data_IF_615514625529
#
_entry.id   IF_615514625529
#
_cell.length_a   1.000
_cell.length_b   1.000
_cell.length_c   1.000
_cell.angle_alpha   90.00
_cell.angle_beta   90.00
_cell.angle_gamma   90.00
#
_symmetry.space_group_name_H-M   'P 1'
#
loop_
_entity.id
_entity.type
_entity.pdbx_description
1 polymer ?
#
# COMPACT_ATOMS: atom_id res chain seq x y z
N UNK A 1 -17.79 -8.85 14.78
CA UNK A 1 -18.75 -7.37 13.48
C UNK A 1 -17.20 -8.10 12.61
N UNK A 2 -17.46 -8.58 11.54
CA UNK A 2 -16.14 -8.44 10.41
C UNK A 2 -16.24 -7.24 10.27
N UNK A 3 -15.02 -6.72 10.84
CA UNK A 3 -14.34 -5.40 10.32
C UNK A 3 -14.32 -5.25 9.00
N UNK A 4 -14.72 -4.28 8.14
CA UNK A 4 -13.90 -4.29 6.22
C UNK A 4 -12.55 -4.04 6.33
N UNK A 5 -11.90 -4.83 7.00
CA UNK A 5 -10.25 -4.60 6.80
C UNK A 5 -9.67 -4.70 5.78
N UNK A 6 -8.98 -3.52 5.40
CA UNK A 6 -7.97 -3.77 4.59
C UNK A 6 -6.59 -4.19 4.09
N UNK A 7 -6.11 -5.10 3.51
CA UNK A 7 -4.46 -5.22 2.92
C UNK A 7 -4.27 -4.50 2.25
N UNK A 8 -3.33 -3.17 2.33
CA UNK A 8 -2.99 -3.06 1.03
C UNK A 8 -1.61 -3.16 0.84
N UNK A 9 -0.61 -3.08 -0.06
CA UNK A 9 0.50 -3.33 -0.30
C UNK A 9 1.14 -2.42 -1.20
N UNK A 10 2.17 -2.11 -0.69
CA UNK A 10 2.85 -1.18 -1.46
C UNK A 10 4.05 -0.91 -1.87
N UNK A 11 4.80 -1.46 -3.18
CA UNK A 11 5.94 -2.07 -4.25
C UNK A 11 6.79 -0.39 -3.89
N UNK A 12 8.00 -0.95 -3.26
CA UNK A 12 9.02 0.01 -3.62
C UNK A 12 10.14 -0.45 -4.28
N UNK A 13 10.84 0.59 -4.81
CA UNK A 13 12.24 0.64 -5.45
C UNK A 13 12.74 1.61 -5.58
N UNK A 14 14.32 1.71 -4.92
CA UNK A 14 15.39 2.59 -5.02
C UNK A 14 15.59 3.72 -5.95
N UNK A 15 14.86 3.21 -7.33
CA UNK A 15 15.70 3.52 -8.63
C UNK A 15 16.53 3.17 -9.24
N UNK A 16 16.73 3.19 -10.37
CA UNK A 16 18.09 2.69 -11.29
C UNK A 16 19.27 3.33 -10.87
N UNK A 17 19.93 3.38 -9.81
CA UNK A 17 21.42 3.63 -10.13
C UNK A 17 22.69 2.09 -9.56
N UNK A 18 22.22 1.26 -9.11
CA UNK A 18 22.84 -0.14 -8.55
C UNK A 18 21.60 -0.96 -8.32
N UNK A 19 21.10 -1.98 -8.92
CA UNK A 19 19.93 -3.09 -8.73
C UNK A 19 19.17 -2.96 -7.55
N UNK A 20 18.14 -1.71 -7.25
CA UNK A 20 17.78 -1.00 -6.34
C UNK A 20 16.77 -1.94 -5.42
N UNK A 21 17.61 -2.11 -4.23
CA UNK A 21 16.38 -3.28 -3.60
C UNK A 21 15.49 -2.50 -3.69
N UNK A 22 14.44 -3.48 -4.08
CA UNK A 22 12.92 -3.87 -4.14
C UNK A 22 12.52 -4.43 -2.64
N UNK A 23 11.55 -3.62 -2.11
CA UNK A 23 10.86 -3.74 -0.96
C UNK A 23 9.34 -3.22 -0.79
N UNK A 24 8.66 -4.51 0.19
CA UNK A 24 7.25 -3.90 0.36
C UNK A 24 7.01 -3.71 1.60
N UNK A 25 6.05 -2.62 1.38
CA UNK A 25 5.71 -2.34 2.78
C UNK A 25 3.69 -2.72 2.71
N UNK A 26 3.69 -2.93 3.60
CA UNK A 26 2.43 -3.57 4.20
C UNK A 26 1.86 -2.73 5.85
N UNK A 27 0.59 -2.47 5.38
CA UNK A 27 -0.72 -2.02 6.14
C UNK A 27 -1.97 -2.54 5.95
N UNK A 28 -2.01 -2.50 7.18
CA UNK A 28 -3.64 -3.26 7.78
C UNK A 28 -4.57 -1.34 7.70
N UNK A 29 -6.06 -1.48 7.21
CA UNK A 29 -6.78 -0.21 7.01
C UNK A 29 -7.66 -0.98 7.61
N UNK A 30 -8.82 -0.48 8.53
CA UNK A 30 -10.02 -1.05 9.06
C UNK A 30 -10.91 0.12 8.06
N UNK A 31 -12.14 -0.55 8.39
CA UNK A 31 -13.01 0.03 7.40
C UNK A 31 -13.97 1.43 7.44
N UNK A 32 -13.08 1.80 8.46
CA UNK A 32 -13.45 3.29 8.64
C UNK A 32 -12.61 4.95 8.13
N UNK A 33 -11.60 3.52 7.68
CA UNK A 33 -10.84 5.10 6.83
C UNK A 33 -10.93 4.51 6.07
N UNK A 34 -10.65 6.08 5.38
CA UNK A 34 -11.57 6.60 3.96
C UNK A 34 -9.98 6.11 2.96
N UNK A 35 -10.95 6.12 1.58
CA UNK A 35 -10.00 6.15 0.47
C UNK A 35 -8.48 7.21 0.61
N UNK A 36 -8.79 8.13 0.49
CA UNK A 36 -7.56 9.51 0.77
C UNK A 36 -6.88 8.76 1.73
N UNK A 37 -7.13 8.75 2.78
CA UNK A 37 -6.58 8.07 3.77
C UNK A 37 -5.03 6.73 3.23
N UNK A 38 -5.87 5.98 2.63
CA UNK A 38 -5.09 4.63 2.37
C UNK A 38 -4.38 5.28 1.28
N UNK A 39 -4.20 6.26 0.12
CA UNK A 39 -3.49 6.51 -0.91
C UNK A 39 -2.48 7.24 -0.43
N UNK A 40 -2.58 8.48 0.21
CA UNK A 40 -1.85 9.19 0.98
C UNK A 40 -0.93 8.58 1.78
N UNK A 41 -1.30 7.46 2.25
CA UNK A 41 -0.20 6.37 2.78
C UNK A 41 0.76 5.44 1.60
N UNK A 42 0.23 5.16 0.75
CA UNK A 42 0.54 4.62 0.01
C UNK A 42 1.39 5.65 -1.30
N UNK A 43 0.98 6.53 -1.73
CA UNK A 43 1.66 7.32 -2.26
C UNK A 43 3.13 7.97 -1.59
N UNK A 44 2.89 8.31 -0.33
CA UNK A 44 4.15 9.03 0.60
C UNK A 44 4.51 10.04 -0.02
N UNK A 45 5.85 10.61 0.40
CA UNK A 45 6.76 11.42 0.12
C UNK A 45 7.35 11.65 -1.52
N UNK A 46 7.18 10.35 -2.29
CA UNK A 46 7.45 10.20 -3.44
C UNK A 46 7.09 11.14 -4.53
N UNK A 47 7.97 11.98 -4.88
CA UNK A 47 7.95 12.75 -6.58
C UNK A 47 8.23 11.66 -7.34
N UNK A 48 7.12 11.12 -7.93
CA UNK A 48 7.24 10.85 -9.32
C UNK A 48 7.82 9.02 -9.48
N UNK A 49 7.45 8.00 -8.30
CA UNK A 49 7.81 6.85 -8.76
C UNK A 49 6.64 5.79 -9.50
N UNK A 50 6.70 5.18 -10.58
CA UNK A 50 5.62 4.79 -10.62
C UNK A 50 5.14 2.90 -9.31
N UNK A 51 4.53 3.78 -8.69
CA UNK A 51 3.94 2.66 -7.01
C UNK A 51 2.82 1.78 -7.81
N UNK A 52 2.90 0.39 -7.66
CA UNK A 52 2.04 -0.39 -7.75
C UNK A 52 0.92 -0.35 -6.62
N UNK A 53 -0.19 -0.62 -6.03
CA UNK A 53 -0.63 -0.16 -5.34
C UNK A 53 -1.87 -1.63 -5.17
N UNK A 54 -1.68 -2.71 -4.80
CA UNK A 54 -2.42 -3.91 -4.52
C UNK A 54 -3.06 -3.62 -3.18
N UNK A 55 -4.94 -3.95 -3.39
CA UNK A 55 -5.93 -3.40 -2.57
C UNK A 55 -6.38 -5.47 -2.52
N UNK A 56 -6.33 -5.70 -1.24
CA UNK A 56 -7.21 -7.29 -0.88
C UNK A 56 -8.06 -7.11 -0.02
N UNK A 57 -9.25 -7.23 0.00
CA UNK A 57 -10.55 -7.85 0.75
C UNK A 57 -10.39 -9.25 1.37
N UNK A 58 -10.04 -9.65 2.14
CA UNK A 58 -9.73 -10.71 3.49
C UNK A 58 -11.13 -11.47 3.15
N UNK A 59 -11.15 -12.52 2.55
CA UNK A 59 -12.81 -13.11 2.69
C UNK A 59 -13.22 -13.53 4.22
N UNK A 60 -14.80 -13.37 4.54
CA UNK A 60 -14.70 -13.95 5.94
C UNK A 60 -14.97 -15.61 5.82
N UNK A 61 -14.25 -15.96 7.25
CA UNK A 61 -14.18 -17.52 6.85
C UNK A 61 -15.77 -17.76 7.30
#
# INVERSE_FOLDING_TARGET
MIGNDFVIIKDMSAGNESVGEMWQETKIFDGENTLNEVMDWAIGDAETSKKHIQITKPEPD
#
